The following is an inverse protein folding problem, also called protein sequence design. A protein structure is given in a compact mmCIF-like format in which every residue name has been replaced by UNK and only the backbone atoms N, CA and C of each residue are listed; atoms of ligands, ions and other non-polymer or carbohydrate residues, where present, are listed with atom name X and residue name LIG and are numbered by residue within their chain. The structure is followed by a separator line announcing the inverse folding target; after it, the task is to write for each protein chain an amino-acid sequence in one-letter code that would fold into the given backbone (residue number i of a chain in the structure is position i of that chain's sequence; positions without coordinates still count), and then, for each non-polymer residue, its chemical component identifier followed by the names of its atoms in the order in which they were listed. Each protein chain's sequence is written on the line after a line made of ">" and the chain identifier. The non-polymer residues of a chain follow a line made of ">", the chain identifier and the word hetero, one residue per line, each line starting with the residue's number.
data_IF_874068934833
#
_entry.id   IF_874068934833
#
_cell.length_a   1.000
_cell.length_b   1.000
_cell.length_c   1.000
_cell.angle_alpha   90.00
_cell.angle_beta   90.00
_cell.angle_gamma   90.00
#
_symmetry.space_group_name_H-M   'P 1'
#
loop_
_entity.id
_entity.type
_entity.pdbx_description
1 polymer ?
#
# COMPACT_ATOMS: atom_id res chain seq x y z
N UNK A 1 11.01 5.82 -11.00
CA UNK A 1 10.61 4.14 -12.34
C UNK A 1 9.22 3.59 -12.01
N UNK A 2 8.96 4.22 -10.49
CA UNK A 2 7.29 3.83 -10.07
C UNK A 2 6.13 4.23 -11.20
N UNK A 3 6.51 5.58 -12.02
CA UNK A 3 4.98 6.08 -13.03
C UNK A 3 4.59 5.32 -13.81
N UNK A 4 5.16 3.95 -14.68
CA UNK A 4 4.54 3.79 -15.55
C UNK A 4 4.07 2.14 -14.89
N UNK A 5 4.67 1.27 -13.71
CA UNK A 5 3.77 0.76 -12.85
C UNK A 5 2.53 0.88 -12.68
N UNK A 6 1.91 2.03 -12.10
CA UNK A 6 0.72 2.06 -11.46
C UNK A 6 0.13 2.25 -12.78
N UNK A 7 0.43 2.92 -13.82
CA UNK A 7 -0.22 2.95 -14.64
C UNK A 7 -1.02 1.97 -15.52
N UNK A 8 0.25 1.18 -15.35
CA UNK A 8 -0.04 -0.67 -16.25
C UNK A 8 -0.80 -1.31 -15.72
N UNK A 9 -0.71 -1.18 -13.90
CA UNK A 9 -1.78 -1.98 -13.05
C UNK A 9 -2.95 -1.34 -13.46
N UNK A 10 -3.61 -0.08 -13.40
CA UNK A 10 -4.63 0.63 -13.70
C UNK A 10 -5.44 0.47 -15.21
N UNK A 11 -4.23 -0.15 -16.23
CA UNK A 11 -5.02 -0.75 -17.29
C UNK A 11 -5.62 -2.19 -16.81
N UNK A 12 -4.40 -2.74 -16.13
CA UNK A 12 -4.76 -4.25 -15.65
C UNK A 12 -6.26 -4.66 -14.66
N UNK A 13 -6.11 -3.68 -13.75
CA UNK A 13 -8.22 -3.75 -13.24
C UNK A 13 -8.92 -3.37 -13.69
N UNK A 14 -8.56 -2.55 -14.97
CA UNK A 14 -10.04 -2.41 -15.90
C UNK A 14 -10.31 -3.35 -17.07
N UNK A 15 -9.00 -4.24 -17.00
CA UNK A 15 -9.45 -5.44 -17.91
C UNK A 15 -10.02 -6.61 -17.29
N UNK A 16 -9.05 -6.91 -15.72
CA UNK A 16 -9.72 -7.73 -14.96
C UNK A 16 -10.94 -7.52 -14.03
N UNK A 17 -11.85 -6.40 -14.17
CA UNK A 17 -12.81 -5.76 -13.22
C UNK A 17 -12.63 -6.00 -11.70
N UNK A 18 -11.24 -5.69 -11.24
CA UNK A 18 -10.99 -5.90 -9.94
C UNK A 18 -11.96 -4.93 -8.95
N UNK A 19 -12.50 -5.55 -8.16
CA UNK A 19 -13.84 -4.59 -7.85
C UNK A 19 -12.40 -3.45 -6.21
N UNK A 20 -11.09 -3.62 -5.91
CA UNK A 20 -10.28 -2.37 -5.47
C UNK A 20 -9.02 -3.38 -5.13
N UNK A 21 -7.60 -2.44 -5.62
CA UNK A 21 -6.68 -2.57 -5.31
C UNK A 21 -5.78 -2.27 -4.10
N UNK A 22 -4.93 -3.39 -3.72
CA UNK A 22 -4.80 -3.08 -2.17
C UNK A 22 -3.16 -3.04 -2.59
N UNK A 23 -3.04 -2.01 -2.05
CA UNK A 23 -1.61 -1.20 -1.88
C UNK A 23 -0.52 -1.88 -0.71
N UNK A 24 0.77 -1.66 -1.07
CA UNK A 24 1.51 -2.31 0.19
C UNK A 24 1.66 -1.32 1.24
N UNK A 25 1.36 -0.05 1.15
CA UNK A 25 1.56 1.06 1.81
C UNK A 25 1.59 0.52 3.25
N UNK A 26 2.17 1.02 4.37
CA UNK A 26 2.83 0.70 5.93
C UNK A 26 2.36 2.03 6.45
N UNK A 27 2.63 1.75 7.63
CA UNK A 27 2.39 2.88 8.77
C UNK A 27 3.67 3.81 8.81
N UNK A 28 4.58 3.83 8.62
CA UNK A 28 6.00 4.56 7.86
C UNK A 28 5.71 5.58 6.95
N UNK A 29 5.14 4.89 5.65
CA UNK A 29 4.86 5.71 4.85
C UNK A 29 3.51 6.93 5.19
N UNK A 30 3.04 6.33 5.97
CA UNK A 30 1.33 6.92 6.15
C UNK A 30 1.88 8.59 7.19
N UNK A 31 2.88 8.06 7.94
CA UNK A 31 3.41 9.04 8.86
C UNK A 31 4.51 10.06 8.10
N UNK A 32 5.22 9.46 6.97
CA UNK A 32 5.87 10.33 5.77
C UNK A 32 4.62 11.32 5.17
N UNK A 33 3.94 10.93 4.53
CA UNK A 33 2.80 11.41 4.06
C UNK A 33 1.76 12.31 5.14
N UNK A 34 1.45 12.27 6.56
CA UNK A 34 0.96 13.02 7.19
C UNK A 34 1.40 14.21 7.13
N UNK A 35 3.29 13.78 7.33
CA UNK A 35 3.88 14.84 8.06
C UNK A 35 4.08 16.12 7.03
N UNK A 36 4.61 15.80 5.52
CA UNK A 36 4.48 15.70 4.45
C UNK A 36 3.64 17.05 4.09
N UNK A 37 2.31 16.82 3.74
CA UNK A 37 1.23 17.55 4.21
C UNK A 37 0.91 18.39 5.05
N UNK A 38 0.99 18.69 6.24
CA UNK A 38 1.25 19.62 7.52
C UNK A 38 1.86 20.49 6.98
N UNK A 39 3.21 19.48 6.29
CA UNK A 39 4.46 20.98 6.30
C UNK A 39 4.19 21.68 5.00
N UNK A 40 3.64 21.28 4.19
CA UNK A 40 2.87 22.06 3.16
C UNK A 40 1.66 22.62 3.03
N UNK A 41 1.03 22.66 4.19
CA UNK A 41 -0.15 23.11 4.65
C UNK A 41 -1.24 22.25 3.77
N UNK A 42 -1.31 21.16 3.50
CA UNK A 42 -2.31 20.98 2.30
C UNK A 42 -3.41 20.09 3.14
N UNK A 43 -4.14 20.72 3.95
CA UNK A 43 -5.09 19.68 4.79
C UNK A 43 -5.81 19.60 4.09
N UNK A 44 -6.38 19.39 2.82
CA UNK A 44 -7.59 18.68 2.18
C UNK A 44 -6.65 17.45 1.75
N UNK A 45 -5.89 17.49 1.45
CA UNK A 45 -4.94 15.85 1.27
C UNK A 45 -4.87 15.28 2.40
N UNK A 46 -4.65 15.65 3.74
CA UNK A 46 -4.52 15.25 4.70
C UNK A 46 -5.76 14.34 4.94
N UNK A 47 -6.74 14.69 5.09
CA UNK A 47 -8.40 14.16 4.92
C UNK A 47 -8.39 12.56 3.96
N UNK A 48 -7.92 12.68 2.98
CA UNK A 48 -8.16 11.64 1.44
C UNK A 48 -6.98 11.35 2.13
N UNK A 49 -5.76 11.61 2.59
CA UNK A 49 -4.46 10.08 2.46
C UNK A 49 -4.43 9.61 3.92
N UNK A 50 -5.63 10.07 4.64
CA UNK A 50 -5.95 9.05 6.61
C UNK A 50 -7.09 8.37 5.94
N UNK A 51 -7.95 8.11 4.85
CA UNK A 51 -8.50 7.14 4.75
C UNK A 51 -8.16 5.85 4.41
N UNK A 52 -8.91 4.72 4.87
CA UNK A 52 -8.47 3.21 4.77
C UNK A 52 -8.40 2.82 3.07
N UNK A 53 -9.39 3.47 3.17
CA UNK A 53 -10.23 3.19 1.53
C UNK A 53 -10.11 4.39 0.35
N UNK A 54 -9.21 4.94 0.03
CA UNK A 54 -9.12 6.06 -0.99
C UNK A 54 -9.93 6.00 -2.07
N UNK A 55 -10.43 6.81 -2.70
CA UNK A 55 -11.05 7.02 -4.00
C UNK A 55 -12.48 6.10 -4.64
N UNK A 56 -13.31 6.08 -3.05
CA UNK A 56 -14.36 4.84 -2.93
C UNK A 56 -15.31 5.10 -4.11
N UNK A 57 -15.59 6.30 -4.85
CA UNK A 57 -16.39 6.81 -6.02
C UNK A 57 -15.92 7.12 -6.94
N UNK A 58 -14.37 6.36 -7.08
CA UNK A 58 -13.52 6.55 -8.00
C UNK A 58 -13.76 5.36 -9.33
N UNK A 59 -13.20 5.22 -10.42
CA UNK A 59 -13.00 3.99 -11.38
C UNK A 59 -12.79 3.09 -10.63
N UNK A 60 -11.15 3.38 -10.04
CA UNK A 60 -10.35 2.00 -8.86
C UNK A 60 -9.85 2.28 -7.64
N UNK A 61 -11.16 2.06 -6.49
CA UNK A 61 -10.94 2.53 -5.37
C UNK A 61 -9.77 1.65 -5.03
N UNK A 62 -8.74 2.07 -4.08
CA UNK A 62 -7.01 2.15 -3.91
C UNK A 62 -7.81 0.94 -1.97
N UNK A 63 -7.12 0.34 -1.34
CA UNK A 63 -7.26 -0.23 0.26
C UNK A 63 -5.46 0.36 0.35
N UNK A 64 -5.41 0.59 2.02
CA UNK A 64 -4.04 0.16 2.23
C UNK A 64 -4.34 -0.45 3.73
N UNK A 65 -4.40 -2.12 3.58
CA UNK A 65 -3.88 -2.91 4.48
C UNK A 65 -3.00 -3.08 5.53
N UNK A 66 -2.31 -2.22 4.98
CA UNK A 66 -1.18 -2.12 6.41
C UNK A 66 -1.01 -0.91 6.68
N UNK A 67 -1.80 -0.12 6.82
CA UNK A 67 -1.85 1.60 7.48
C UNK A 67 -1.26 1.45 8.55
N UNK A 68 -1.63 0.72 9.47
CA UNK A 68 -1.27 0.32 10.89
C UNK A 68 -0.37 -0.16 11.20
N UNK A 69 0.25 -1.20 10.50
CA UNK A 69 1.02 -2.28 10.52
C UNK A 69 2.74 -1.42 10.48
N UNK A 70 3.55 -1.56 11.68
CA UNK A 70 5.21 -1.75 11.13
C UNK A 70 5.60 -2.85 10.38
N UNK A 71 6.73 -1.90 9.25
CA UNK A 71 6.75 -3.20 8.60
C UNK A 71 7.78 -4.13 8.96
N UNK A 72 8.02 -4.29 10.67
CA UNK A 72 8.98 -5.20 10.96
C UNK A 72 7.53 -6.18 11.45
N UNK A 73 6.53 -6.02 11.62
CA UNK A 73 5.85 -6.90 11.91
C UNK A 73 4.51 -7.80 10.63
N UNK A 74 5.16 -6.93 9.62
CA UNK A 74 4.77 -7.34 8.10
C UNK A 74 5.60 -8.63 7.49
N UNK A 75 7.06 -8.15 8.12
CA UNK A 75 8.03 -9.11 7.85
C UNK A 75 7.92 -10.57 8.72
N UNK A 76 8.07 -10.43 10.23
CA UNK A 76 7.87 -11.71 10.54
C UNK A 76 6.91 -12.21 10.42
N UNK A 77 5.77 -11.84 10.03
CA UNK A 77 4.22 -12.42 9.71
C UNK A 77 4.63 -13.30 8.32
N UNK A 78 5.58 -12.67 7.42
CA UNK A 78 5.75 -13.47 6.14
C UNK A 78 6.76 -14.43 6.09
N UNK A 79 7.57 -14.53 7.50
CA UNK A 79 8.82 -15.22 7.58
C UNK A 79 8.20 -16.62 8.46
N UNK A 80 7.25 -16.26 9.27
CA UNK A 80 6.49 -17.39 9.81
C UNK A 80 5.19 -17.97 8.68
N UNK A 81 4.31 -17.35 8.34
CA UNK A 81 4.01 -17.81 7.15
C UNK A 81 4.69 -18.94 5.81
N UNK A 82 6.11 -18.67 5.96
CA UNK A 82 7.00 -19.49 4.37
C UNK A 82 7.56 -20.64 5.37
N UNK A 83 7.89 -20.31 6.28
CA UNK A 83 7.85 -21.67 7.50
C UNK A 83 7.02 -22.18 7.34
N UNK A 84 5.98 -21.93 7.60
CA UNK A 84 4.83 -22.84 7.72
C UNK A 84 4.49 -23.59 6.71
N UNK A 85 4.16 -22.48 5.59
CA UNK A 85 3.98 -23.23 4.24
C UNK A 85 5.02 -23.46 2.84
N UNK A 86 6.52 -23.98 3.53
CA UNK A 86 7.28 -24.30 2.66
C UNK A 86 7.74 -23.51 1.27
N UNK A 87 7.21 -22.49 1.36
CA UNK A 87 7.10 -21.26 0.44
C UNK A 87 8.96 -21.05 0.49
N UNK A 88 9.77 -20.70 -0.56
CA UNK A 88 11.09 -20.82 -0.61
C UNK A 88 11.15 -19.07 0.00
N UNK A 89 12.13 -19.35 1.02
CA UNK A 89 12.73 -17.60 1.33
C UNK A 89 13.74 -16.77 0.32
N UNK A 90 13.87 -17.49 -0.46
CA UNK A 90 15.08 -17.46 -1.08
C UNK A 90 14.92 -16.29 -2.48
N UNK A 91 15.54 -15.13 -2.04
CA UNK A 91 15.96 -13.48 -2.46
C UNK A 91 15.47 -12.62 -2.21
N UNK A 92 14.90 -12.46 -0.94
CA UNK A 92 14.46 -11.08 -0.17
C UNK A 92 15.37 -10.15 0.39
N UNK A 93 16.51 -10.26 0.72
CA UNK A 93 17.57 -10.08 1.22
C UNK A 93 17.93 -8.09 0.52
N UNK A 94 16.57 -7.36 1.31
CA UNK A 94 16.24 -6.31 1.09
C UNK A 94 14.79 -5.76 1.85
N UNK A 95 15.61 -5.61 3.32
CA UNK A 95 14.42 -3.98 3.92
C UNK A 95 15.83 -3.03 4.57
#
# INVERSE_FOLDING_TARGET
>A
MEFFLLKALDRVVALLKVVRLATGHNAIDMVGTILLNILRGDIARLSRCTKLITDEDGPIPRCKPFKYTYGKKIVIYFIFWSHSSRASLASCSLF
#
